data_IF_391909198129
#
_entry.id   IF_391909198129
#
_cell.length_a   1.000
_cell.length_b   1.000
_cell.length_c   1.000
_cell.angle_alpha   90.00
_cell.angle_beta   90.00
_cell.angle_gamma   90.00
#
_symmetry.space_group_name_H-M   'P 1'
#
loop_
_entity.id
_entity.type
_entity.pdbx_description
1 polymer ?
#
# COMPACT_ATOMS: atom_id res chain seq x y z
N UNK A 1 65.39 10.32 -53.45
CA UNK A 1 64.27 10.98 -53.48
C UNK A 1 63.51 9.95 -52.36
N UNK A 2 64.35 9.93 -50.98
CA UNK A 2 63.77 9.29 -49.87
C UNK A 2 63.89 10.25 -48.17
N UNK A 3 63.79 11.56 -48.67
CA UNK A 3 64.11 12.45 -47.21
C UNK A 3 62.08 12.64 -47.16
N UNK A 4 61.72 12.82 -48.01
CA UNK A 4 60.07 13.02 -47.79
C UNK A 4 58.84 12.32 -47.01
N UNK A 5 59.13 10.81 -46.98
CA UNK A 5 58.57 9.62 -46.55
C UNK A 5 58.64 9.47 -45.14
N UNK A 6 60.25 9.66 -45.00
CA UNK A 6 60.56 9.79 -43.11
C UNK A 6 59.84 11.20 -42.13
N UNK A 7 59.89 12.18 -43.19
CA UNK A 7 59.04 13.31 -42.11
C UNK A 7 57.61 13.27 -41.85
N UNK A 8 57.04 12.78 -42.61
CA UNK A 8 55.54 12.41 -42.39
C UNK A 8 55.17 11.30 -41.46
N UNK A 9 55.96 10.55 -41.85
CA UNK A 9 55.52 9.39 -40.53
C UNK A 9 56.15 10.12 -39.16
N UNK A 10 57.12 10.72 -38.72
CA UNK A 10 57.10 11.22 -37.73
C UNK A 10 56.11 12.16 -37.40
N UNK A 11 56.11 13.14 -38.25
CA UNK A 11 54.66 14.07 -37.67
C UNK A 11 53.09 13.24 -37.65
N UNK A 12 52.98 12.25 -38.58
CA UNK A 12 51.78 11.30 -37.69
C UNK A 12 52.23 10.70 -36.16
N UNK A 13 53.38 10.57 -36.24
CA UNK A 13 53.38 9.46 -34.62
C UNK A 13 53.16 10.91 -33.85
N UNK A 14 53.92 12.24 -33.98
CA UNK A 14 53.56 13.46 -33.32
C UNK A 14 51.76 14.01 -32.96
N UNK A 15 51.63 13.75 -34.03
CA UNK A 15 50.00 14.32 -33.83
C UNK A 15 49.39 13.33 -33.07
N UNK A 16 49.61 11.68 -33.15
CA UNK A 16 48.70 10.78 -32.45
C UNK A 16 49.46 10.87 -31.15
N UNK A 17 50.51 11.35 -30.76
CA UNK A 17 50.78 11.48 -29.48
C UNK A 17 50.14 12.54 -28.61
N UNK A 18 50.21 14.04 -29.63
CA UNK A 18 49.26 15.12 -28.87
C UNK A 18 47.79 14.66 -28.51
N UNK A 19 47.24 13.97 -30.13
CA UNK A 19 45.63 13.48 -29.88
C UNK A 19 45.51 12.67 -28.42
N UNK A 20 46.79 12.09 -28.06
CA UNK A 20 46.15 10.84 -27.08
C UNK A 20 46.59 11.68 -25.55
N UNK A 21 47.63 12.83 -25.75
CA UNK A 21 47.41 13.69 -24.33
C UNK A 21 45.96 14.50 -24.12
N UNK A 22 45.90 15.29 -25.46
CA UNK A 22 44.52 15.82 -25.04
C UNK A 22 43.49 14.75 -24.53
N UNK A 23 43.21 13.68 -25.64
CA UNK A 23 41.85 12.86 -24.71
C UNK A 23 42.06 12.69 -23.46
N UNK A 24 43.45 12.44 -22.82
CA UNK A 24 43.57 12.31 -21.65
C UNK A 24 43.65 13.02 -20.61
N UNK A 25 43.54 14.37 -20.58
CA UNK A 25 43.16 15.60 -20.29
C UNK A 25 41.97 15.88 -19.83
N UNK A 26 40.85 15.81 -21.47
CA UNK A 26 39.66 15.70 -21.52
C UNK A 26 39.00 14.61 -20.49
N UNK A 27 39.41 13.81 -20.92
CA UNK A 27 38.48 12.27 -19.72
C UNK A 27 39.22 12.74 -18.09
N UNK A 28 40.20 13.67 -17.97
CA UNK A 28 40.24 13.44 -16.62
C UNK A 28 39.76 14.62 -15.91
N UNK A 29 39.28 15.43 -16.61
CA UNK A 29 38.53 16.69 -16.26
C UNK A 29 37.00 16.72 -16.05
N UNK A 30 36.35 15.69 -16.94
CA UNK A 30 34.77 15.03 -16.73
C UNK A 30 34.97 14.56 -15.42
N UNK A 31 35.96 13.51 -15.09
CA UNK A 31 36.07 12.48 -14.04
C UNK A 31 35.96 13.29 -12.54
N UNK A 32 36.95 14.41 -12.83
CA UNK A 32 37.15 15.52 -11.75
C UNK A 32 35.42 15.79 -11.22
N UNK A 33 34.92 16.60 -12.61
CA UNK A 33 33.76 17.05 -12.24
C UNK A 33 32.76 16.07 -11.77
N UNK A 34 32.84 14.94 -11.94
CA UNK A 34 31.70 13.51 -11.44
C UNK A 34 32.04 14.09 -10.03
N UNK A 35 33.16 13.44 -9.68
CA UNK A 35 33.70 13.45 -8.48
C UNK A 35 33.48 14.83 -7.26
N UNK A 36 33.85 15.82 -7.81
CA UNK A 36 33.39 17.01 -6.93
C UNK A 36 31.86 16.99 -6.97
N UNK A 37 30.65 16.51 -7.93
CA UNK A 37 29.24 16.16 -7.99
C UNK A 37 29.06 15.48 -6.83
N UNK A 38 29.28 14.41 -7.09
CA UNK A 38 29.26 13.01 -6.00
C UNK A 38 29.24 13.78 -4.45
N UNK A 39 30.49 14.68 -4.41
CA UNK A 39 31.33 14.97 -3.23
C UNK A 39 29.92 15.85 -2.39
N UNK A 40 29.54 17.03 -3.37
CA UNK A 40 28.43 17.95 -2.89
C UNK A 40 27.52 17.08 -2.77
N UNK A 41 26.63 16.44 -3.33
CA UNK A 41 25.56 15.39 -3.06
C UNK A 41 25.68 14.55 -1.58
N UNK A 42 27.09 14.52 -1.58
CA UNK A 42 27.07 13.58 -0.34
C UNK A 42 26.70 14.84 0.75
N UNK A 43 27.26 15.70 0.98
CA UNK A 43 27.22 17.05 2.21
C UNK A 43 25.87 17.29 2.13
N UNK A 44 25.49 17.48 1.10
CA UNK A 44 23.82 18.03 0.89
C UNK A 44 22.86 17.14 1.56
N UNK A 45 23.02 15.80 1.38
CA UNK A 45 22.26 14.74 2.02
C UNK A 45 22.65 14.38 3.61
N UNK A 46 23.97 14.73 3.89
CA UNK A 46 24.23 14.48 5.42
C UNK A 46 23.57 15.81 6.20
N UNK A 47 23.96 17.08 5.42
CA UNK A 47 23.09 18.08 6.18
C UNK A 47 21.67 18.00 6.32
N UNK A 48 21.01 17.41 5.12
CA UNK A 48 19.58 17.30 5.32
C UNK A 48 19.45 15.98 6.74
N UNK A 49 19.94 15.31 6.76
CA UNK A 49 20.26 14.12 7.53
C UNK A 49 20.12 14.73 9.26
N UNK A 50 21.07 15.75 9.55
CA UNK A 50 21.08 16.33 10.48
C UNK A 50 20.07 17.06 11.17
N UNK A 51 20.06 18.08 10.04
CA UNK A 51 18.55 18.64 10.44
C UNK A 51 17.22 18.03 10.92
N UNK A 52 17.17 16.58 9.90
CA UNK A 52 15.93 16.08 10.19
C UNK A 52 15.93 15.45 11.54
N UNK A 53 17.31 14.95 12.22
CA UNK A 53 17.78 14.59 13.29
C UNK A 53 17.03 15.77 14.43
N UNK A 54 17.76 16.63 14.21
CA UNK A 54 17.50 17.80 15.24
C UNK A 54 15.80 17.99 15.25
N UNK A 55 15.01 18.18 14.21
CA UNK A 55 13.41 17.86 14.04
C UNK A 55 13.15 16.80 14.91
N UNK A 56 13.07 15.82 14.98
CA UNK A 56 12.33 14.78 15.76
C UNK A 56 13.11 14.71 17.05
N UNK A 57 14.50 15.15 17.29
CA UNK A 57 14.73 15.16 18.61
C UNK A 57 14.29 16.38 19.84
N UNK A 58 13.46 17.46 18.67
CA UNK A 58 12.90 18.26 19.33
C UNK A 58 10.90 17.58 19.81
N UNK A 59 10.42 16.98 18.65
CA UNK A 59 9.23 16.61 18.73
C UNK A 59 9.07 15.72 19.81
N UNK A 60 10.20 14.73 19.92
CA UNK A 60 10.34 13.39 20.63
C UNK A 60 10.21 13.90 22.12
N UNK A 61 10.85 15.12 22.64
CA UNK A 61 11.19 16.32 23.55
C UNK A 61 9.92 16.71 24.02
N UNK A 62 9.06 17.82 23.28
CA UNK A 62 7.51 18.21 23.52
C UNK A 62 6.76 16.65 24.06
N UNK A 63 6.61 15.93 23.14
CA UNK A 63 5.47 14.60 23.63
C UNK A 63 6.58 13.95 24.88
N UNK A 64 7.26 13.44 25.27
CA UNK A 64 7.98 12.90 26.17
C UNK A 64 7.18 13.64 27.60
N UNK A 65 7.79 14.97 27.92
CA UNK A 65 6.98 16.12 28.72
C UNK A 65 5.38 16.02 28.90
N UNK A 66 4.72 16.14 27.83
CA UNK A 66 3.05 15.70 27.86
C UNK A 66 2.86 14.36 28.36
N UNK A 67 3.69 12.95 28.00
CA UNK A 67 3.51 11.97 28.17
C UNK A 67 3.94 11.54 29.84
N UNK A 68 4.78 12.29 30.03
CA UNK A 68 5.33 11.98 31.60
C UNK A 68 4.30 12.24 32.65
N UNK A 69 3.23 13.40 32.28
CA UNK A 69 2.33 13.49 33.46
C UNK A 69 0.63 12.90 33.46
N UNK A 70 0.98 11.67 32.33
CA UNK A 70 -0.53 10.89 32.40
C UNK A 70 -0.02 9.96 33.64
N UNK A 71 -0.67 9.65 34.42
CA UNK A 71 -0.45 8.58 35.12
C UNK A 71 -1.12 7.23 34.82
N UNK A 72 -0.38 6.57 34.19
CA UNK A 72 -1.38 5.18 33.92
C UNK A 72 -1.63 4.47 35.06
N UNK A 73 -2.96 4.73 34.68
CA UNK A 73 -3.81 3.73 35.89
C UNK A 73 -4.14 2.62 35.15
N UNK A 74 -3.63 1.82 35.74
CA UNK A 74 -3.53 0.62 35.59
C UNK A 74 -5.50 0.07 35.00
N UNK A 75 -5.48 -0.75 34.31
CA UNK A 75 -7.23 -1.28 33.35
C UNK A 75 -7.65 -2.60 34.17
N UNK A 76 -7.28 -2.71 35.43
CA UNK A 76 -7.75 -3.34 36.29
C UNK A 76 -9.23 -3.35 36.93
N UNK A 77 -10.00 -4.14 36.58
CA UNK A 77 -11.45 -3.35 37.04
C UNK A 77 -11.93 -2.17 36.51
N UNK A 78 -13.32 -1.99 35.58
CA UNK A 78 -14.23 -1.57 35.20
C UNK A 78 -15.23 -2.21 35.89
N UNK A 79 -15.24 -2.47 37.77
CA UNK A 79 -15.98 -2.58 38.56
C UNK A 79 -16.29 -0.65 39.31
N UNK A 80 -17.33 -0.70 38.66
CA UNK A 80 -18.04 0.43 39.47
C UNK A 80 -17.77 0.78 40.91
N UNK A 81 -17.38 1.79 40.54
CA UNK A 81 -16.62 2.44 41.62
C UNK A 81 -17.81 2.98 42.23
N UNK A 82 -18.02 2.50 44.20
CA UNK A 82 -19.07 3.00 44.77
C UNK A 82 -18.80 4.22 44.83
N UNK A 83 -19.62 4.98 45.16
CA UNK A 83 -19.88 6.73 45.31
C UNK A 83 -19.09 8.02 44.55
N UNK A 84 -20.26 7.97 43.84
CA UNK A 84 -19.62 9.06 42.62
C UNK A 84 -20.99 10.01 43.03
N UNK A 85 -21.16 10.30 43.98
CA UNK A 85 -22.36 11.24 44.15
C UNK A 85 -22.11 12.58 44.36
N UNK A 86 -20.88 13.21 44.25
CA UNK A 86 -19.70 14.27 44.06
C UNK A 86 -18.85 14.89 42.88
N UNK A 87 -19.13 14.02 41.96
CA UNK A 87 -18.09 15.07 40.88
C UNK A 87 -18.74 15.80 40.17
N UNK A 88 -17.92 17.08 39.53
CA UNK A 88 -18.54 17.96 39.04
C UNK A 88 -19.60 17.17 37.77
N UNK A 89 -20.35 17.97 37.52
CA UNK A 89 -21.62 17.29 36.55
C UNK A 89 -20.93 17.30 34.90
N UNK A 90 -19.46 18.25 34.53
CA UNK A 90 -18.74 18.51 33.14
C UNK A 90 -17.85 16.98 33.30
N UNK A 91 -17.78 16.54 34.26
CA UNK A 91 -16.72 15.58 34.94
C UNK A 91 -17.79 14.10 34.51
N UNK A 92 -18.46 13.57 34.97
CA UNK A 92 -19.42 13.03 34.54
C UNK A 92 -20.27 12.89 32.68
N UNK A 93 -20.12 14.41 32.28
CA UNK A 93 -20.70 14.15 30.84
C UNK A 93 -19.57 13.77 29.98
N UNK A 94 -18.40 14.31 30.47
CA UNK A 94 -17.34 13.97 29.59
C UNK A 94 -17.02 12.54 29.73
N UNK A 95 -17.04 11.70 30.99
CA UNK A 95 -16.59 10.14 30.89
C UNK A 95 -17.83 9.61 30.60
N UNK A 96 -18.72 10.09 30.14
CA UNK A 96 -20.35 9.50 29.28
C UNK A 96 -20.07 9.63 28.20
N UNK A 97 -19.31 10.92 27.09
CA UNK A 97 -19.56 11.43 26.23
C UNK A 97 -18.05 9.97 25.66
N UNK A 98 -17.03 9.76 26.41
CA UNK A 98 -15.71 9.18 26.21
C UNK A 98 -16.38 7.45 26.12
N UNK A 99 -17.03 7.22 26.82
CA UNK A 99 -17.77 6.13 26.84
C UNK A 99 -18.27 5.52 25.48
N UNK A 100 -19.34 6.36 25.20
CA UNK A 100 -20.18 6.86 24.04
C UNK A 100 -19.27 6.32 22.39
N UNK A 101 -18.48 7.46 22.83
CA UNK A 101 -17.31 7.56 21.33
C UNK A 101 -16.47 6.52 21.24
N UNK A 102 -15.44 5.50 22.29
CA UNK A 102 -14.95 4.12 22.30
C UNK A 102 -16.20 3.23 21.80
N UNK A 103 -16.96 3.32 22.45
CA UNK A 103 -18.35 2.13 21.86
C UNK A 103 -18.50 2.29 20.35
N UNK A 104 -18.58 3.45 19.58
CA UNK A 104 -19.15 3.66 18.55
C UNK A 104 -17.68 3.90 17.77
N UNK A 105 -16.60 3.85 17.98
CA UNK A 105 -15.49 3.86 17.41
C UNK A 105 -15.57 1.96 16.71
N UNK A 106 -15.83 1.12 18.35
CA UNK A 106 -15.71 -0.02 18.38
C UNK A 106 -16.83 -1.14 17.07
N UNK A 107 -18.05 -0.11 17.16
CA UNK A 107 -19.15 -0.92 16.84
C UNK A 107 -18.33 -0.67 15.19
N UNK A 108 -18.31 0.38 14.63
CA UNK A 108 -17.70 1.04 13.14
C UNK A 108 -16.61 -0.20 12.90
N UNK A 109 -15.64 -0.37 14.07
CA UNK A 109 -14.83 -1.32 13.45
C UNK A 109 -15.00 -2.63 13.56
N UNK A 110 -15.98 -3.37 13.60
CA UNK A 110 -16.72 -4.00 13.37
C UNK A 110 -17.74 -4.76 12.63
N UNK A 111 -18.10 -3.20 12.05
CA UNK A 111 -18.85 -3.32 10.86
C UNK A 111 -18.02 -3.29 9.69
N UNK A 112 -16.91 -2.69 10.00
CA UNK A 112 -16.13 -2.79 8.53
C UNK A 112 -14.72 -4.38 8.30
N UNK A 113 -14.98 -4.83 9.78
CA UNK A 113 -14.17 -6.01 9.73
C UNK A 113 -15.38 -7.22 9.00
N UNK A 114 -16.87 -7.22 9.62
CA UNK A 114 -17.95 -8.07 9.02
C UNK A 114 -18.35 -7.78 7.50
N UNK A 115 -17.53 -6.86 6.87
CA UNK A 115 -17.81 -6.31 5.76
C UNK A 115 -16.92 -7.14 4.85
N UNK A 116 -15.63 -7.02 5.80
CA UNK A 116 -14.14 -7.89 4.83
C UNK A 116 -14.60 -9.14 4.73
N UNK A 117 -14.87 -9.95 6.12
CA UNK A 117 -15.03 -10.77 6.26
C UNK A 117 -16.35 -11.70 5.24
N UNK A 118 -16.99 -11.20 4.69
CA UNK A 118 -18.46 -11.58 4.26
C UNK A 118 -17.91 -11.45 2.53
N UNK A 119 -17.00 -10.43 2.13
CA UNK A 119 -16.08 -9.94 1.10
C UNK A 119 -15.38 -11.64 0.69
N UNK A 120 -14.26 -12.03 1.89
CA UNK A 120 -13.59 -13.08 1.68
C UNK A 120 -14.61 -14.09 1.26
N UNK A 121 -15.43 -14.54 2.35
CA UNK A 121 -16.13 -15.75 2.01
C UNK A 121 -16.94 -15.74 0.78
N UNK A 122 -17.49 -14.68 0.37
CA UNK A 122 -17.58 -14.28 -1.40
C UNK A 122 -16.78 -14.88 -1.82
N UNK A 123 -15.55 -14.46 -2.38
CA UNK A 123 -14.57 -15.08 -3.29
C UNK A 123 -14.21 -16.48 -2.86
N UNK A 124 -13.80 -17.25 -1.38
CA UNK A 124 -13.61 -18.15 -1.32
C UNK A 124 -14.81 -19.42 -1.92
N UNK A 125 -15.64 -18.88 -1.85
CA UNK A 125 -16.84 -19.50 -2.52
C UNK A 125 -16.81 -19.45 -4.26
N UNK A 126 -16.74 -18.40 -4.69
CA UNK A 126 -16.44 -18.37 -5.72
C UNK A 126 -15.46 -19.12 -6.42
N UNK A 127 -14.41 -19.16 -6.21
CA UNK A 127 -13.01 -19.73 -6.55
C UNK A 127 -13.26 -20.70 -6.13
N UNK A 128 -13.84 -21.67 -5.00
CA UNK A 128 -14.33 -22.94 -4.65
C UNK A 128 -15.53 -23.40 -6.20
N UNK A 129 -16.21 -22.68 -6.08
CA UNK A 129 -17.22 -23.06 -7.90
C UNK A 129 -16.33 -23.30 -8.39
N UNK A 130 -15.07 -22.51 -8.97
CA UNK A 130 -14.63 -22.34 -10.18
C UNK A 130 -13.16 -23.48 -10.63
N UNK A 131 -12.88 -23.88 -9.37
CA UNK A 131 -12.37 -25.43 -8.95
C UNK A 131 -12.99 -26.18 -9.42
N UNK A 132 -14.40 -26.61 -8.57
CA UNK A 132 -15.25 -27.62 -9.16
C UNK A 132 -15.70 -28.00 -10.37
N UNK A 133 -15.78 -26.77 -11.12
CA UNK A 133 -16.01 -26.35 -12.52
C UNK A 133 -15.08 -26.90 -13.62
N UNK A 134 -13.38 -27.01 -13.42
CA UNK A 134 -12.39 -26.45 -13.92
C UNK A 134 -12.33 -28.09 -14.02
N UNK A 135 -12.24 -28.96 -12.36
CA UNK A 135 -12.50 -30.42 -12.31
C UNK A 135 -13.41 -31.23 -13.07
N UNK A 136 -14.65 -30.33 -13.37
CA UNK A 136 -15.51 -31.33 -13.71
C UNK A 136 -15.48 -31.00 -15.09
N UNK A 137 -14.66 -30.32 -15.85
CA UNK A 137 -13.88 -29.85 -17.43
C UNK A 137 -12.75 -30.85 -17.77
N UNK A 138 -11.98 -31.10 -16.73
CA UNK A 138 -10.65 -31.46 -17.36
C UNK A 138 -10.75 -33.19 -17.45
N UNK A 139 -11.88 -33.75 -16.76
CA UNK A 139 -12.07 -35.30 -16.49
C UNK A 139 -13.06 -35.79 -17.66
N UNK A 140 -13.33 -36.22 -19.06
CA UNK A 140 -14.23 -36.52 -19.58
C UNK A 140 -13.92 -38.14 -19.27
N UNK A 141 -14.30 -38.38 -18.11
CA UNK A 141 -14.53 -39.89 -17.50
C UNK A 141 -15.93 -40.06 -18.04
N UNK A 142 -16.01 -40.98 -19.20
CA UNK A 142 -17.71 -41.88 -19.23
C UNK A 142 -18.14 -43.07 -17.96
N UNK A 143 -19.11 -42.19 -17.28
CA UNK A 143 -19.65 -43.25 -16.91
C UNK A 143 -21.00 -42.12 -15.49
N UNK A 144 -21.93 -41.42 -16.09
CA UNK A 144 -23.12 -41.56 -15.37
C UNK A 144 -24.12 -41.14 -16.03
N UNK A 145 -24.15 -41.20 -17.85
CA UNK A 145 -25.50 -41.31 -17.97
C UNK A 145 -26.13 -42.31 -17.53
N UNK A 146 -27.34 -41.83 -16.45
CA UNK A 146 -28.83 -42.56 -16.62
C UNK A 146 -29.78 -41.42 -15.46
N UNK A 147 -29.42 -40.70 -14.66
CA UNK A 147 -30.76 -40.28 -13.93
C UNK A 147 -31.00 -38.54 -13.86
N UNK A 148 -29.83 -38.26 -14.42
CA UNK A 148 -30.34 -36.43 -14.67
C UNK A 148 -31.15 -36.55 -15.93
N UNK A 149 -31.14 -36.63 -17.10
CA UNK A 149 -31.76 -36.24 -17.84
C UNK A 149 -33.18 -36.94 -17.98
N UNK A 150 -33.52 -36.54 -16.95
CA UNK A 150 -35.31 -37.44 -16.53
C UNK A 150 -36.03 -36.49 -15.93
N UNK A 151 -35.08 -35.14 -15.43
CA UNK A 151 -35.24 -34.07 -14.28
C UNK A 151 -35.82 -32.71 -15.44
N UNK A 152 -34.85 -33.11 -16.47
CA UNK A 152 -34.52 -31.43 -17.28
C UNK A 152 -35.93 -31.21 -18.31
N UNK A 153 -36.64 -32.45 -18.76
CA UNK A 153 -37.65 -32.07 -19.73
C UNK A 153 -38.93 -31.26 -19.34
N UNK A 154 -39.12 -31.06 -18.34
CA UNK A 154 -39.81 -29.96 -17.76
C UNK A 154 -40.31 -28.74 -17.45
N UNK A 155 -38.98 -28.37 -17.42
CA UNK A 155 -38.85 -26.78 -17.28
C UNK A 155 -38.61 -25.75 -18.47
N UNK A 156 -38.12 -26.67 -19.50
CA UNK A 156 -37.32 -25.69 -21.00
C UNK A 156 -38.44 -25.02 -21.68
N UNK A 157 -39.65 -24.88 -21.40
CA UNK A 157 -40.31 -24.05 -22.03
C UNK A 157 -40.69 -22.60 -21.43
N UNK A 158 -40.22 -21.78 -20.16
CA UNK A 158 -40.35 -20.42 -20.00
C UNK A 158 -39.66 -19.73 -19.84
N UNK A 159 -38.04 -20.35 -20.49
CA UNK A 159 -36.92 -19.51 -20.22
C UNK A 159 -36.25 -19.04 -21.63
N UNK A 160 -37.06 -19.07 -22.55
CA UNK A 160 -36.16 -18.40 -24.11
C UNK A 160 -36.90 -16.79 -24.18
N UNK A 161 -36.14 -15.98 -23.29
CA UNK A 161 -36.07 -14.62 -23.69
C UNK A 161 -34.68 -13.93 -22.65
N UNK A 162 -33.99 -13.16 -23.51
CA UNK A 162 -32.63 -12.21 -23.46
C UNK A 162 -31.59 -13.57 -22.52
N UNK A 163 -30.54 -13.32 -23.45
CA UNK A 163 -29.11 -13.73 -23.01
C UNK A 163 -28.74 -13.51 -24.03
N UNK A 164 -28.50 -11.67 -24.67
CA UNK A 164 -27.68 -11.33 -25.39
C UNK A 164 -26.63 -10.19 -23.97
N UNK A 165 -26.41 -10.80 -23.23
CA UNK A 165 -25.40 -9.37 -22.10
C UNK A 165 -24.03 -9.73 -22.34
N UNK A 166 -23.61 -8.94 -23.10
CA UNK A 166 -22.16 -9.22 -23.75
C UNK A 166 -21.38 -9.15 -22.55
N UNK A 167 -20.30 -9.85 -22.71
CA UNK A 167 -18.94 -10.28 -22.28
C UNK A 167 -18.53 -8.61 -21.96
N UNK A 168 -18.00 -8.47 -20.89
CA UNK A 168 -16.90 -6.63 -20.77
C UNK A 168 -15.98 -7.78 -20.96
N UNK A 169 -15.35 -7.55 -22.61
CA UNK A 169 -13.83 -7.19 -22.52
C UNK A 169 -13.48 -6.47 -21.38
N UNK A 170 -12.40 -6.96 -20.94
CA UNK A 170 -11.48 -5.86 -19.84
C UNK A 170 -11.22 -4.91 -20.12
N UNK A 171 -11.69 -4.00 -19.88
CA UNK A 171 -10.50 -2.12 -20.21
C UNK A 171 -9.42 -1.99 -20.57
N UNK A 172 -9.46 -2.07 -21.70
CA UNK A 172 -7.78 -1.24 -22.23
C UNK A 172 -7.47 -0.23 -21.64
N UNK A 173 -8.33 0.50 -20.85
CA UNK A 173 -7.56 2.02 -20.64
C UNK A 173 -7.09 2.00 -19.58
N UNK A 174 -6.08 2.92 -19.38
CA UNK A 174 -4.85 3.36 -18.38
C UNK A 174 -5.25 3.15 -17.23
N UNK A 175 -5.34 2.47 -16.37
CA UNK A 175 -5.55 2.07 -14.61
C UNK A 175 -5.59 3.59 -14.06
N UNK A 176 -6.25 4.32 -13.91
CA UNK A 176 -6.57 5.40 -12.70
C UNK A 176 -7.17 6.63 -13.35
N UNK A 177 -7.81 6.93 -14.95
CA UNK A 177 -8.42 8.03 -15.80
C UNK A 177 -9.93 8.06 -14.88
N UNK A 178 -10.35 6.58 -14.63
CA UNK A 178 -11.77 6.38 -14.06
C UNK A 178 -11.97 6.76 -12.97
N UNK A 179 -10.79 6.54 -12.15
CA UNK A 179 -10.83 7.09 -10.78
C UNK A 179 -10.83 8.83 -10.32
N UNK A 180 -9.99 9.46 -10.81
CA UNK A 180 -9.90 10.83 -11.17
C UNK A 180 -11.45 11.39 -11.21
N UNK A 181 -11.94 10.91 -12.79
CA UNK A 181 -13.51 11.46 -13.35
C UNK A 181 -14.67 10.81 -12.18
N UNK A 182 -14.75 9.98 -11.39
CA UNK A 182 -15.10 9.64 -10.47
C UNK A 182 -15.15 10.47 -9.41
N UNK A 183 -14.05 10.72 -8.93
CA UNK A 183 -13.65 11.48 -7.99
C UNK A 183 -14.18 12.85 -7.52
N UNK A 184 -13.96 13.40 -8.91
CA UNK A 184 -14.42 14.66 -9.60
C UNK A 184 -15.82 14.63 -9.63
N UNK A 185 -16.67 13.81 -10.09
CA UNK A 185 -17.92 14.06 -10.09
C UNK A 185 -18.82 13.73 -8.58
N UNK A 186 -18.29 13.13 -7.58
CA UNK A 186 -18.26 12.75 -6.44
C UNK A 186 -17.86 13.85 -5.44
N UNK A 187 -16.78 14.22 -5.28
CA UNK A 187 -16.12 15.29 -4.66
C UNK A 187 -15.54 16.61 -5.05
N UNK A 188 -16.27 16.71 -6.47
CA UNK A 188 -15.80 17.70 -7.10
C UNK A 188 -14.51 18.48 -6.33
N UNK A 189 -14.83 19.95 -6.58
CA UNK A 189 -13.44 20.53 -6.24
C UNK A 189 -11.85 20.07 -4.90
N UNK A 190 -12.85 19.34 -4.25
CA UNK A 190 -12.40 18.45 -2.91
C UNK A 190 -11.55 17.45 -3.13
N UNK A 191 -11.63 16.64 -4.25
CA UNK A 191 -11.59 15.37 -4.70
C UNK A 191 -10.17 15.15 -4.56
N UNK A 192 -8.84 16.03 -5.01
CA UNK A 192 -7.69 16.05 -4.76
C UNK A 192 -7.14 15.84 -3.15
N UNK A 193 -7.30 16.75 -2.61
CA UNK A 193 -7.81 16.60 -1.20
C UNK A 193 -8.12 15.24 -0.33
N UNK A 194 -9.00 14.67 -0.94
CA UNK A 194 -9.77 13.42 -0.51
C UNK A 194 -9.13 12.17 -0.84
N UNK A 195 -8.65 12.16 -2.13
CA UNK A 195 -7.46 11.09 -2.48
C UNK A 195 -6.21 11.56 -1.73
N UNK A 196 -5.63 12.77 -1.70
CA UNK A 196 -4.48 12.12 -0.20
C UNK A 196 -4.53 12.19 0.49
N UNK A 197 -5.78 12.33 1.50
CA UNK A 197 -6.35 11.20 2.36
C UNK A 197 -6.21 10.17 2.57
N UNK A 198 -6.94 9.70 1.43
CA UNK A 198 -7.03 8.18 1.29
C UNK A 198 -5.56 7.89 1.32
N UNK A 199 -4.88 7.86 0.26
CA UNK A 199 -3.51 7.85 0.39
C UNK A 199 -2.82 7.81 1.17
N UNK A 200 -2.82 8.94 1.91
CA UNK A 200 -1.60 9.16 3.68
C UNK A 200 -2.01 7.80 4.19
N UNK A 201 -3.46 7.18 4.53
CA UNK A 201 -4.73 6.65 5.33
C UNK A 201 -3.56 4.91 4.69
N UNK A 202 -4.02 4.68 3.39
CA UNK A 202 -3.46 3.44 2.67
C UNK A 202 -2.01 3.57 3.02
N UNK A 203 -0.99 3.85 2.67
CA UNK A 203 0.55 4.64 3.62
C UNK A 203 0.57 4.01 4.46
N UNK A 204 -0.05 4.46 5.17
CA UNK A 204 0.05 4.57 7.21
C UNK A 204 -0.46 2.58 7.62
N UNK A 205 -1.71 2.43 6.74
CA UNK A 205 -1.79 0.93 6.73
C UNK A 205 -0.66 -0.05 6.25
N UNK A 206 -0.59 0.07 4.92
CA UNK A 206 0.79 -0.72 4.41
C UNK A 206 2.08 -0.80 5.45
N UNK A 207 2.36 0.34 6.09
CA UNK A 207 3.65 0.82 6.75
C UNK A 207 3.20 -0.61 8.72
N UNK A 208 2.15 -0.68 8.73
CA UNK A 208 1.36 -1.21 10.01
C UNK A 208 1.94 -2.38 9.63
N UNK A 209 1.29 -3.08 8.75
CA UNK A 209 1.25 -4.65 7.94
C UNK A 209 2.11 -4.96 7.66
N UNK A 210 3.20 -4.18 7.11
CA UNK A 210 4.77 -4.68 7.14
C UNK A 210 5.03 -4.87 8.37
N UNK A 211 4.55 -4.37 10.01
CA UNK A 211 5.06 -4.36 10.91
C UNK A 211 4.27 -5.46 11.63
N UNK A 212 3.37 -6.48 11.31
CA UNK A 212 2.44 -7.00 11.87
C UNK A 212 3.43 -8.50 12.34
N UNK A 213 3.00 -8.27 14.15
CA UNK A 213 3.91 -9.44 14.51
C UNK A 213 3.53 -10.95 13.60
N UNK A 214 4.91 -11.78 13.36
CA UNK A 214 4.44 -13.42 12.55
C UNK A 214 3.47 -14.07 13.22
N UNK A 215 3.12 -13.65 14.13
CA UNK A 215 2.71 -15.33 14.75
C UNK A 215 1.40 -14.78 15.76
N UNK A 216 -0.11 -15.10 15.42
CA UNK A 216 -0.78 -14.71 16.30
C UNK A 216 -0.52 -15.83 17.71
N UNK A 217 -0.66 -15.11 18.98
CA UNK A 217 0.12 -16.19 19.86
C UNK A 217 -1.42 -17.71 19.87
N UNK A 218 -0.59 -18.60 19.64
CA UNK A 218 -1.37 -19.85 19.72
C UNK A 218 -1.98 -20.17 20.92
N UNK A 219 -2.45 -19.77 21.45
CA UNK A 219 -3.91 -19.57 22.55
C UNK A 219 -3.81 -20.82 22.94
N UNK A 220 -3.31 -21.94 23.48
CA UNK A 220 -3.45 -23.47 23.84
C UNK A 220 -4.86 -23.83 24.13
N UNK A 221 -5.91 -23.75 23.92
CA UNK A 221 -7.47 -24.41 24.04
C UNK A 221 -7.30 -25.44 24.84
N UNK A 222 -7.22 -25.60 25.83
CA UNK A 222 -7.58 -26.92 26.53
C UNK A 222 -8.92 -27.21 26.29
N UNK A 223 -8.88 -28.76 25.71
CA UNK A 223 -9.98 -29.11 25.17
C UNK A 223 -10.65 -30.50 26.79
#
# INVERSE_FOLDING_TARGET
MTGSLNNRKENSKKTKIEARVLNKTIVKRYRRGARNAKRRCRRKKSKKAYISMLKKGRITRETEELCSSIQEVDVVDMQELPELSSLPREVTEWQRQDQIAYWKSRAISFEIENKMLREHLRNVYADQIQQDYNQSQAWPSASSTTQQQRYEKKGKAALKQNCQDKVKVLPKEPIGKNRLTEMEKIYGDVAPKIMGMETAIELNYQRLMEEAPAYWPNIPLKL
#
